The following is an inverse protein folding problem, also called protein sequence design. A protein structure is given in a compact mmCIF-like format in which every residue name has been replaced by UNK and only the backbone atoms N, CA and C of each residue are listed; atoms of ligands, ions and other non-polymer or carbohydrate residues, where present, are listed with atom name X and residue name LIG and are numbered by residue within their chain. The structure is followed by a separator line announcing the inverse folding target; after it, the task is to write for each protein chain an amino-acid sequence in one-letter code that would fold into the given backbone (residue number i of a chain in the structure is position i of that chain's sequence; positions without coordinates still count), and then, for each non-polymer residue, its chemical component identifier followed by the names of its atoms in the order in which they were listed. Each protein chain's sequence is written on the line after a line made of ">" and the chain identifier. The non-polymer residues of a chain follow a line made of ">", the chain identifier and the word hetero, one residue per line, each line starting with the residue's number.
data_IF_987788082089
#
_entry.id   IF_987788082089
#
_cell.length_a   1.000
_cell.length_b   1.000
_cell.length_c   1.000
_cell.angle_alpha   90.00
_cell.angle_beta   90.00
_cell.angle_gamma   90.00
#
_symmetry.space_group_name_H-M   'P 1'
#
loop_
_entity.id
_entity.type
_entity.pdbx_description
1 polymer ?
#
# COMPACT_ATOMS: atom_id res chain seq x y z
N UNK A 1 30.18 26.26 -6.45
CA UNK A 1 29.18 25.51 -5.94
C UNK A 1 27.83 24.50 -7.02
N UNK A 2 28.92 22.91 -6.81
CA UNK A 2 28.03 22.17 -7.79
C UNK A 2 27.18 22.14 -7.15
N UNK A 3 25.69 22.40 -8.11
CA UNK A 3 24.07 22.00 -8.11
C UNK A 3 23.89 20.69 -8.16
N UNK A 4 23.91 19.30 -7.23
CA UNK A 4 23.08 18.45 -7.52
C UNK A 4 21.89 18.70 -7.75
N UNK A 5 21.46 18.44 -9.15
CA UNK A 5 19.62 18.59 -9.08
C UNK A 5 19.99 17.68 -10.09
N UNK A 6 20.07 15.76 -9.47
CA UNK A 6 19.57 15.18 -9.95
C UNK A 6 18.62 14.28 -9.13
N UNK A 7 17.31 15.21 -8.25
CA UNK A 7 16.28 14.63 -7.94
C UNK A 7 15.97 13.74 -9.29
N UNK A 8 16.19 12.67 -9.32
CA UNK A 8 15.84 11.25 -10.18
C UNK A 8 14.39 11.18 -9.72
N UNK A 9 13.57 11.35 -10.69
CA UNK A 9 12.07 10.55 -10.50
C UNK A 9 12.14 9.34 -9.89
N UNK A 10 11.74 9.08 -8.43
CA UNK A 10 11.51 8.08 -7.78
C UNK A 10 10.80 6.90 -9.07
N UNK A 11 11.71 5.55 -9.17
CA UNK A 11 11.66 4.87 -10.37
C UNK A 11 11.93 3.49 -9.48
N UNK A 12 10.92 2.41 -9.97
CA UNK A 12 11.15 0.86 -9.73
C UNK A 12 12.70 0.12 -9.79
N UNK A 13 13.05 -0.20 -8.93
CA UNK A 13 14.31 -1.10 -9.06
C UNK A 13 13.67 -2.50 -9.68
N UNK A 14 15.07 -2.93 -10.36
CA UNK A 14 14.89 -4.09 -11.29
C UNK A 14 15.01 -5.35 -9.72
N UNK A 15 14.45 -6.43 -10.13
CA UNK A 15 14.21 -7.08 -8.98
C UNK A 15 15.59 -8.42 -8.84
N UNK A 16 16.65 -7.80 -9.08
CA UNK A 16 17.59 -8.63 -8.91
C UNK A 16 17.49 -9.79 -7.36
N UNK A 17 18.26 -10.09 -7.01
CA UNK A 17 18.83 -10.87 -5.67
C UNK A 17 19.55 -9.97 -5.02
N UNK A 18 20.20 -9.42 -5.50
CA UNK A 18 20.90 -7.97 -4.07
C UNK A 18 19.19 -7.09 -3.96
N UNK A 19 18.89 -6.77 -5.07
CA UNK A 19 17.89 -5.62 -4.78
C UNK A 19 16.80 -6.30 -3.60
N UNK A 20 16.68 -7.49 -4.40
CA UNK A 20 15.66 -8.38 -3.20
C UNK A 20 16.08 -8.36 -1.78
N UNK A 21 17.58 -8.37 -1.83
CA UNK A 21 18.32 -8.85 -0.13
C UNK A 21 17.92 -7.71 0.41
N UNK A 22 18.54 -6.31 -0.39
CA UNK A 22 18.48 -4.89 0.19
C UNK A 22 16.87 -4.51 0.78
N UNK A 23 15.97 -4.53 -0.19
CA UNK A 23 14.73 -4.67 0.25
C UNK A 23 13.90 -5.40 1.82
N UNK A 24 14.87 -6.50 1.55
CA UNK A 24 13.97 -7.58 2.76
C UNK A 24 14.63 -6.96 4.01
N UNK A 25 16.27 -6.54 4.05
CA UNK A 25 16.79 -6.04 5.26
C UNK A 25 15.76 -4.46 5.48
N UNK A 26 15.62 -3.27 4.24
CA UNK A 26 14.89 -2.39 4.61
C UNK A 26 13.49 -2.40 5.48
N UNK A 27 12.65 -3.59 4.69
CA UNK A 27 11.60 -4.06 5.88
C UNK A 27 11.65 -4.66 6.98
N UNK A 28 12.40 -5.32 7.10
CA UNK A 28 12.98 -6.01 8.50
C UNK A 28 13.43 -4.89 9.65
N UNK A 29 14.18 -3.86 9.18
CA UNK A 29 14.37 -2.43 9.71
C UNK A 29 13.40 -1.50 10.09
N UNK A 30 12.17 -1.46 9.20
CA UNK A 30 11.28 -0.78 9.87
C UNK A 30 10.88 -0.84 11.59
N UNK A 31 10.75 0.55 12.39
CA UNK A 31 10.14 -0.05 13.11
C UNK A 31 8.48 0.92 13.47
N UNK A 32 7.33 0.12 14.14
CA UNK A 32 6.53 1.23 14.31
C UNK A 32 6.60 2.66 14.30
N UNK A 33 5.90 3.21 14.21
CA UNK A 33 6.20 5.07 14.41
C UNK A 33 5.06 5.73 13.56
N UNK A 34 4.68 6.83 14.67
CA UNK A 34 3.88 7.86 14.18
C UNK A 34 2.54 8.03 13.66
N UNK A 35 2.05 6.84 13.65
CA UNK A 35 0.36 6.72 13.31
C UNK A 35 0.58 6.08 11.97
N UNK A 36 -0.77 6.63 11.15
CA UNK A 36 -0.74 5.94 10.17
C UNK A 36 -1.53 7.09 9.58
N UNK A 37 -1.21 7.29 8.08
CA UNK A 37 -1.86 8.07 7.15
C UNK A 37 -1.19 7.38 5.48
N UNK A 38 -2.73 7.32 5.02
CA UNK A 38 -2.85 6.32 3.81
C UNK A 38 -2.69 7.10 2.93
N UNK A 39 -3.34 8.26 2.21
CA UNK A 39 -3.11 8.74 1.49
C UNK A 39 -1.68 9.41 0.83
N UNK A 40 -0.64 10.18 1.81
CA UNK A 40 0.52 9.98 1.02
C UNK A 40 1.27 8.95 0.80
N UNK A 41 1.11 7.51 1.14
CA UNK A 41 1.72 6.62 1.41
C UNK A 41 1.57 6.16 -0.04
N UNK A 42 -0.16 6.01 -0.49
CA UNK A 42 -0.64 5.53 -1.87
C UNK A 42 -0.01 6.83 -2.83
N UNK A 43 -0.11 8.14 -2.57
CA UNK A 43 0.66 9.30 -3.48
C UNK A 43 2.22 8.91 -4.12
N UNK A 44 2.58 8.86 -2.85
CA UNK A 44 4.01 7.86 -2.99
C UNK A 44 4.24 6.90 -4.09
N UNK A 45 3.87 6.03 -4.02
CA UNK A 45 3.79 5.03 -4.78
C UNK A 45 3.02 5.01 -6.32
N UNK A 46 2.46 6.13 -6.07
CA UNK A 46 1.88 5.76 -8.11
C UNK A 46 3.11 7.28 -8.70
N UNK A 47 4.08 7.71 -7.48
CA UNK A 47 4.62 8.68 -8.17
C UNK A 47 6.33 7.59 -8.81
N UNK A 48 5.93 6.53 -8.39
CA UNK A 48 7.08 5.13 -9.21
C UNK A 48 6.34 4.76 -10.63
N UNK A 49 5.77 5.35 -10.91
CA UNK A 49 4.64 4.92 -11.82
C UNK A 49 4.48 3.13 -11.49
N UNK A 50 3.70 2.54 -11.28
CA UNK A 50 4.02 0.93 -10.84
C UNK A 50 2.63 0.53 -11.83
N UNK A 51 2.60 -0.35 -12.07
CA UNK A 51 1.37 -1.52 -12.87
C UNK A 51 0.62 -1.69 -12.07
N UNK A 52 0.96 -2.08 -10.65
CA UNK A 52 0.20 -2.83 -9.39
C UNK A 52 0.77 -2.36 -8.49
N UNK A 53 -0.29 -2.01 -7.37
CA UNK A 53 0.06 -2.26 -6.07
C UNK A 53 -0.64 -2.56 -5.51
N UNK A 54 -0.30 -3.26 -4.02
CA UNK A 54 -0.51 -3.95 -3.28
C UNK A 54 -0.37 -3.23 -2.00
N UNK A 55 -1.46 -2.45 -1.02
CA UNK A 55 -1.73 -1.72 -0.17
C UNK A 55 -2.11 -2.74 1.42
N UNK A 56 -1.00 -3.26 2.32
CA UNK A 56 -1.47 -3.88 3.46
C UNK A 56 -1.49 -3.16 4.34
N UNK A 57 -1.92 -3.38 5.57
CA UNK A 57 -2.58 -2.64 6.39
C UNK A 57 -3.00 -3.70 7.31
N UNK A 58 -3.24 -3.91 8.65
CA UNK A 58 -4.14 -4.09 10.14
C UNK A 58 -5.25 -3.40 10.87
N UNK A 59 -5.52 -2.12 9.83
CA UNK A 59 -6.61 -1.71 10.77
C UNK A 59 -6.99 -0.69 9.47
N UNK A 60 -8.53 -0.52 9.44
CA UNK A 60 -9.26 0.53 8.55
C UNK A 60 -9.17 1.81 9.03
N UNK A 61 -8.37 2.20 10.44
CA UNK A 61 -8.81 3.56 11.12
C UNK A 61 -6.70 3.87 11.30
N UNK A 62 -6.80 5.08 11.25
CA UNK A 62 -7.86 6.44 10.48
C UNK A 62 -8.60 6.27 9.56
N UNK A 63 -9.79 6.29 9.02
CA UNK A 63 -10.22 5.70 7.97
C UNK A 63 -9.64 7.08 6.91
N UNK A 64 -9.40 6.42 5.93
CA UNK A 64 -9.60 7.59 4.55
C UNK A 64 -10.81 8.05 3.81
N UNK A 65 -10.94 9.47 4.18
CA UNK A 65 -11.95 10.19 3.66
C UNK A 65 -12.16 9.92 2.45
N UNK A 66 -13.48 9.96 1.59
CA UNK A 66 -13.84 9.88 0.56
C UNK A 66 -13.50 11.49 -0.84
N UNK A 67 -12.89 12.49 -0.10
CA UNK A 67 -12.09 13.34 -1.07
C UNK A 67 -10.48 13.11 -1.10
N UNK A 68 -10.17 11.95 -0.44
CA UNK A 68 -8.57 11.69 -0.61
C UNK A 68 -8.61 10.03 -1.67
N UNK A 69 -10.15 9.44 -1.70
CA UNK A 69 -10.25 8.61 -2.33
C UNK A 69 -10.37 8.78 -3.91
N UNK A 70 -10.84 9.63 -3.99
CA UNK A 70 -10.80 10.42 -5.35
C UNK A 70 -9.98 10.93 -6.06
N UNK A 71 -8.90 11.88 -5.05
CA UNK A 71 -7.94 11.90 -5.47
C UNK A 71 -6.92 11.14 -5.74
N UNK A 72 -7.04 9.92 -5.39
CA UNK A 72 -6.32 8.97 -5.81
C UNK A 72 -6.39 8.48 -6.53
N UNK A 73 -7.92 7.52 -7.26
CA UNK A 73 -8.20 7.70 -8.42
C UNK A 73 -7.96 8.71 -9.80
N UNK A 74 -8.09 9.64 -9.04
CA UNK A 74 -7.38 11.11 -10.22
C UNK A 74 -5.86 10.83 -10.74
N UNK A 75 -4.99 10.95 -9.41
CA UNK A 75 -3.45 10.64 -9.76
C UNK A 75 -3.78 9.33 -10.48
N UNK A 76 -4.37 8.37 -9.97
CA UNK A 76 -3.78 7.00 -10.88
C UNK A 76 -4.10 7.10 -12.60
N UNK A 77 -5.26 7.72 -12.77
CA UNK A 77 -5.96 8.08 -14.06
C UNK A 77 -5.80 6.72 -14.44
N UNK A 78 -6.08 5.29 -14.11
CA UNK A 78 -5.97 4.07 -14.38
C UNK A 78 -5.18 3.10 -14.90
N UNK A 79 -3.70 3.92 -14.40
CA UNK A 79 -2.57 3.49 -15.04
C UNK A 79 -2.06 2.06 -14.17
N UNK A 80 -2.47 2.12 -12.77
CA UNK A 80 -2.11 1.33 -12.00
C UNK A 80 -3.42 0.46 -11.37
N UNK A 81 -3.17 -0.94 -11.23
CA UNK A 81 -4.04 -1.33 -10.29
C UNK A 81 -4.19 -1.65 -8.83
N UNK A 82 -4.82 -1.15 -7.72
CA UNK A 82 -4.20 -1.29 -6.40
C UNK A 82 -5.00 -2.26 -5.61
N UNK A 83 -4.47 -3.06 -5.74
CA UNK A 83 -5.11 -4.24 -4.19
C UNK A 83 -5.15 -3.65 -2.87
N UNK A 84 -6.16 -4.19 -2.18
CA UNK A 84 -6.14 -3.88 -0.83
C UNK A 84 -5.93 -5.10 0.03
N UNK A 85 -5.05 -5.90 1.13
CA UNK A 85 -4.63 -6.89 1.51
C UNK A 85 -4.92 -5.89 3.64
N UNK A 86 -6.31 -6.51 3.84
CA UNK A 86 -6.28 -6.15 5.53
C UNK A 86 -5.98 -7.57 6.14
N UNK A 87 -4.84 -7.53 7.15
CA UNK A 87 -4.60 -8.41 8.41
C UNK A 87 -5.66 -7.83 9.44
N UNK A 88 -6.14 -8.72 9.94
CA UNK A 88 -7.00 -9.07 11.49
C UNK A 88 -6.89 -10.51 11.91
N UNK A 89 -7.59 -10.44 13.24
CA UNK A 89 -7.51 -11.44 13.78
C UNK A 89 -9.05 -11.81 13.95
N UNK A 90 -9.27 -13.48 14.22
CA UNK A 90 -10.43 -13.93 13.32
C UNK A 90 -11.18 -13.45 12.33
N UNK A 91 -12.44 -13.87 12.09
CA UNK A 91 -13.12 -14.08 10.80
C UNK A 91 -13.61 -12.50 10.66
N UNK A 92 -13.32 -12.08 9.31
CA UNK A 92 -13.92 -10.60 8.85
C UNK A 92 -15.53 -10.44 9.56
N UNK A 93 -15.34 -9.20 10.04
CA UNK A 93 -16.52 -8.58 10.36
C UNK A 93 -17.18 -8.17 9.55
N UNK A 94 -18.40 -8.72 8.76
CA UNK A 94 -19.09 -8.02 7.42
C UNK A 94 -19.88 -6.80 7.96
N UNK A 95 -19.70 -6.19 9.33
CA UNK A 95 -20.52 -4.90 9.57
C UNK A 95 -19.23 -3.66 8.98
N UNK A 96 -18.24 -3.71 8.46
CA UNK A 96 -17.31 -2.79 7.61
C UNK A 96 -17.25 -3.13 6.18
N UNK A 97 -18.19 -3.64 5.80
CA UNK A 97 -18.46 -3.47 4.43
C UNK A 97 -18.62 -2.20 3.07
N UNK A 98 -18.41 -0.96 4.06
CA UNK A 98 -18.05 0.25 3.21
C UNK A 98 -16.93 0.72 3.30
N UNK A 99 -16.14 0.17 4.17
CA UNK A 99 -14.52 0.61 4.69
C UNK A 99 -14.31 1.37 3.71
N UNK A 100 -12.84 1.76 3.80
CA UNK A 100 -12.20 2.58 2.07
C UNK A 100 -11.27 1.22 1.58
N UNK A 101 -11.07 0.34 2.04
CA UNK A 101 -10.09 -0.65 1.91
C UNK A 101 -10.65 -1.72 0.97
N UNK A 102 -12.03 -1.42 0.90
CA UNK A 102 -13.19 -1.95 -0.03
C UNK A 102 -12.98 -0.67 -1.41
N UNK A 103 -13.55 0.50 -0.85
CA UNK A 103 -13.80 1.02 -2.12
C UNK A 103 -12.51 1.66 -2.89
N UNK A 104 -11.06 1.86 -2.29
CA UNK A 104 -9.83 1.89 -2.70
C UNK A 104 -9.49 1.15 -4.38
N UNK A 105 -9.69 -0.16 -3.61
CA UNK A 105 -9.69 -1.38 -5.10
C UNK A 105 -10.50 -1.26 -5.86
N UNK A 106 -11.80 -1.37 -5.58
CA UNK A 106 -12.99 -1.18 -6.74
C UNK A 106 -12.72 -0.35 -7.59
N UNK A 107 -12.28 1.33 -7.32
CA UNK A 107 -12.14 2.94 -7.81
C UNK A 107 -11.09 2.68 -8.92
N UNK A 108 -10.17 1.62 -8.40
CA UNK A 108 -9.03 1.27 -9.20
C UNK A 108 -8.62 0.31 -9.40
N UNK A 109 -9.56 -0.59 -10.22
CA UNK A 109 -9.50 -2.13 -10.85
C UNK A 109 -8.87 -3.21 -10.26
N UNK A 110 -8.69 -3.09 -8.54
CA UNK A 110 -8.54 -3.84 -8.27
C UNK A 110 -9.11 -4.93 -7.41
N UNK A 111 -8.46 -5.17 -6.50
CA UNK A 111 -9.09 -6.37 -5.32
C UNK A 111 -9.19 -6.37 -3.92
N UNK A 112 -10.16 -6.36 -2.84
CA UNK A 112 -9.89 -6.50 -1.51
C UNK A 112 -9.55 -7.86 -0.74
N UNK A 113 -8.48 -8.13 -0.10
CA UNK A 113 -8.80 -9.27 0.52
C UNK A 113 -8.88 -9.35 2.03
N UNK A 114 -9.24 -9.91 3.11
CA UNK A 114 -8.95 -10.05 4.50
C UNK A 114 -7.89 -11.66 4.52
N UNK A 115 -7.34 -11.24 5.57
CA UNK A 115 -6.56 -12.34 6.03
C UNK A 115 -6.18 -12.35 7.74
N UNK A 116 -7.25 -12.95 8.12
CA UNK A 116 -7.02 -13.94 9.47
C UNK A 116 -5.59 -14.46 9.92
N UNK A 117 -4.78 -13.30 10.78
CA UNK A 117 -3.69 -13.96 10.39
C UNK A 117 -3.50 -15.22 11.98
N UNK A 118 -4.66 -15.44 12.38
CA UNK A 118 -4.88 -16.47 13.56
C UNK A 118 -4.33 -17.89 12.95
N UNK A 119 -4.38 -17.49 11.59
CA UNK A 119 -4.71 -19.28 10.80
C UNK A 119 -3.47 -19.23 10.17
N UNK A 120 -1.95 -18.64 10.47
CA UNK A 120 -1.33 -18.10 9.78
C UNK A 120 -0.13 -19.56 10.86
N UNK A 121 0.44 -20.32 9.47
CA UNK A 121 1.20 -21.22 10.05
C UNK A 121 2.84 -20.57 10.61
N UNK A 122 3.58 -20.57 11.47
CA UNK A 122 4.29 -20.02 12.16
C UNK A 122 5.21 -20.24 11.07
N UNK A 123 6.10 -19.46 10.63
CA UNK A 123 7.29 -19.82 9.62
C UNK A 123 8.08 -20.65 9.91
N UNK A 124 8.42 -22.11 10.09
CA UNK A 124 9.37 -23.04 10.34
C UNK A 124 10.62 -22.17 9.83
#
# INVERSE_FOLDING_TARGET
>A
VLKLKNEAKPTLAHATEINKTLARQQIAGVQPGAGTNHFPAIELALKLNPDVIFFLTDAAEPAMPPAELEKIKRLNNGRARIHSIEFGVGPELTEYTSNFLRRLPQQNGGTYRYHDVSKFKSPL
#
